data_IF_236895206853
#
_entry.id   IF_236895206853
#
_cell.length_a   1.000
_cell.length_b   1.000
_cell.length_c   1.000
_cell.angle_alpha   90.00
_cell.angle_beta   90.00
_cell.angle_gamma   90.00
#
_symmetry.space_group_name_H-M   'P 1'
#
loop_
_entity.id
_entity.type
_entity.pdbx_description
1 polymer ?
#
# COMPACT_ATOMS: atom_id res chain seq x y z
N UNK A 1 -4.19 11.44 -10.85
CA UNK A 1 -3.97 10.38 -9.70
C UNK A 1 -2.81 9.07 -10.29
N UNK A 2 -4.00 8.46 -10.80
CA UNK A 2 -2.71 7.20 -11.46
C UNK A 2 -1.01 7.57 -12.19
N UNK A 3 -1.58 8.83 -13.07
CA UNK A 3 0.12 8.98 -13.60
C UNK A 3 1.39 8.97 -12.88
N UNK A 4 0.79 9.83 -11.53
CA UNK A 4 1.81 10.27 -10.87
C UNK A 4 2.53 8.84 -9.81
N UNK A 5 1.46 8.05 -9.51
CA UNK A 5 1.87 6.64 -8.84
C UNK A 5 2.81 6.12 -9.64
N UNK A 6 2.65 5.58 -11.21
CA UNK A 6 3.19 4.87 -12.34
C UNK A 6 4.61 5.44 -12.16
N UNK A 7 4.62 7.30 -12.65
CA UNK A 7 5.91 7.77 -12.52
C UNK A 7 6.95 7.73 -11.16
N UNK A 8 6.40 7.58 -9.86
CA UNK A 8 6.93 7.26 -9.38
C UNK A 8 7.59 5.63 -8.79
N UNK A 9 6.88 4.71 -9.24
CA UNK A 9 7.31 3.45 -9.19
C UNK A 9 8.10 3.00 -10.35
N UNK A 10 8.13 3.88 -11.99
CA UNK A 10 9.23 3.60 -12.78
C UNK A 10 10.26 4.42 -12.37
N UNK A 11 10.67 5.72 -11.46
CA UNK A 11 11.53 6.18 -10.47
C UNK A 11 11.98 4.80 -9.92
N UNK A 12 11.64 4.53 -8.96
CA UNK A 12 12.19 3.31 -8.39
C UNK A 12 12.88 2.07 -9.24
N UNK A 13 12.45 2.01 -10.42
CA UNK A 13 12.64 0.65 -11.28
C UNK A 13 14.34 1.60 -12.03
N UNK A 14 14.25 2.63 -12.46
CA UNK A 14 15.56 3.02 -13.11
C UNK A 14 16.14 3.05 -11.86
N UNK A 15 16.29 3.01 -11.16
CA UNK A 15 17.36 3.02 -9.66
C UNK A 15 17.85 1.49 -9.38
N UNK A 16 16.75 1.17 -9.38
CA UNK A 16 17.25 -0.64 -9.45
C UNK A 16 17.69 -1.30 -10.20
N UNK A 17 18.09 -1.02 -11.40
CA UNK A 17 18.29 -1.48 -12.88
C UNK A 17 20.11 -0.98 -12.35
N UNK A 18 20.22 0.06 -12.28
CA UNK A 18 21.61 0.81 -12.58
C UNK A 18 22.22 0.84 -11.26
N UNK A 19 21.31 0.43 -9.67
CA UNK A 19 22.24 -0.17 -8.60
C UNK A 19 21.29 -1.63 -7.79
N UNK A 20 21.97 -2.89 -8.85
CA UNK A 20 20.48 -4.02 -8.10
C UNK A 20 21.45 -4.41 -6.76
N UNK A 21 22.49 -4.01 -6.29
CA UNK A 21 23.09 -4.49 -5.01
C UNK A 21 22.04 -3.16 -3.64
N UNK A 22 20.95 -2.88 -3.75
CA UNK A 22 20.72 -1.55 -2.85
C UNK A 22 19.43 -2.33 -2.62
N UNK A 23 19.22 -2.96 -1.39
CA UNK A 23 17.57 -3.01 -1.15
C UNK A 23 16.79 -2.25 -1.33
N UNK A 24 15.61 -2.28 -1.57
CA UNK A 24 14.59 -1.20 -1.59
C UNK A 24 13.35 -1.84 -0.97
N UNK A 25 12.66 -0.94 -0.39
CA UNK A 25 10.76 -1.17 0.06
C UNK A 25 10.34 -0.28 -0.43
N UNK A 26 9.20 -0.67 -0.91
CA UNK A 26 8.41 0.69 -1.71
C UNK A 26 7.28 0.86 -0.92
N UNK A 27 6.25 1.59 0.07
CA UNK A 27 5.21 1.93 0.75
C UNK A 27 4.47 2.70 -0.27
N UNK A 28 3.23 2.27 -0.44
CA UNK A 28 2.25 2.49 -0.82
C UNK A 28 0.81 2.84 -0.13
N UNK A 29 0.95 3.83 0.69
CA UNK A 29 -0.34 3.54 1.65
C UNK A 29 -1.25 4.42 1.01
N UNK A 30 -1.74 3.93 -0.12
CA UNK A 30 -3.01 4.72 -1.24
C UNK A 30 -3.37 3.67 -2.09
N UNK A 31 -4.84 3.35 -2.50
CA UNK A 31 -5.41 2.32 -3.30
C UNK A 31 -7.08 3.06 -3.58
N UNK A 32 -7.17 2.29 -4.69
CA UNK A 32 -8.44 2.84 -5.25
C UNK A 32 -9.35 1.35 -5.62
N UNK A 33 -10.44 1.73 -6.19
CA UNK A 33 -11.04 0.47 -6.77
C UNK A 33 -10.32 -0.18 -7.97
N UNK A 34 -10.45 -1.94 -7.87
CA UNK A 34 -9.90 -2.70 -8.87
C UNK A 34 -10.85 -2.39 -10.02
N UNK A 35 -9.81 -2.36 -11.27
CA UNK A 35 -10.35 -2.42 -12.37
C UNK A 35 -11.28 -3.72 -13.00
N UNK A 36 -12.41 -3.22 -13.08
CA UNK A 36 -13.41 -4.14 -13.67
C UNK A 36 -12.70 -5.57 -14.61
N UNK A 37 -11.98 -5.22 -15.48
CA UNK A 37 -11.27 -6.20 -16.74
C UNK A 37 -10.66 -7.00 -15.23
N UNK A 38 -9.85 -6.64 -14.31
CA UNK A 38 -8.73 -7.15 -13.81
C UNK A 38 -9.43 -8.44 -12.41
N UNK A 39 -10.49 -8.24 -12.27
CA UNK A 39 -11.45 -9.16 -11.52
C UNK A 39 -11.49 -10.84 -11.88
N UNK A 40 -10.94 -11.04 -13.16
CA UNK A 40 -10.70 -12.16 -14.36
C UNK A 40 -9.20 -12.66 -14.25
N UNK A 41 -8.40 -11.28 -14.33
CA UNK A 41 -7.07 -11.80 -14.66
C UNK A 41 -6.07 -10.60 -14.05
N UNK A 42 -5.30 -11.05 -13.07
CA UNK A 42 -4.68 -10.03 -12.21
C UNK A 42 -3.95 -8.70 -13.33
N UNK A 43 -3.29 -9.58 -14.80
CA UNK A 43 -2.77 -8.86 -15.57
C UNK A 43 -3.38 -7.46 -16.02
N UNK A 44 -4.51 -7.76 -16.02
CA UNK A 44 -5.48 -6.07 -16.41
C UNK A 44 -5.44 -5.21 -15.40
N UNK A 45 -4.99 -5.46 -14.44
CA UNK A 45 -4.48 -3.94 -13.62
C UNK A 45 -3.30 -3.35 -13.88
N UNK A 46 -3.45 -1.86 -14.44
CA UNK A 46 -1.96 -1.16 -14.80
C UNK A 46 -1.03 -1.26 -13.95
N UNK A 47 -1.42 -1.68 -12.92
CA UNK A 47 -0.10 -1.78 -11.81
C UNK A 47 0.39 -2.93 -11.67
N UNK A 48 -0.08 -4.18 -12.17
CA UNK A 48 0.25 -5.39 -12.07
C UNK A 48 1.73 -5.65 -12.92
N UNK A 49 1.87 -5.40 -13.97
CA UNK A 49 3.25 -5.30 -14.40
C UNK A 49 4.64 -4.44 -13.73
N UNK A 50 4.17 -3.41 -13.17
CA UNK A 50 4.93 -3.23 -12.32
C UNK A 50 5.16 -3.71 -11.04
N UNK A 51 4.39 -3.97 -10.43
CA UNK A 51 4.70 -4.31 -8.73
C UNK A 51 5.30 -5.85 -9.23
N UNK A 52 5.08 -6.71 -10.49
CA UNK A 52 5.74 -7.87 -10.84
C UNK A 52 7.36 -7.60 -10.98
N UNK A 53 7.37 -6.15 -11.94
CA UNK A 53 8.99 -6.78 -12.43
C UNK A 53 9.77 -5.59 -10.75
N UNK A 54 9.22 -5.13 -10.11
CA UNK A 54 9.81 -5.02 -9.03
C UNK A 54 9.81 -5.83 -7.92
N UNK A 55 9.14 -6.67 -7.39
CA UNK A 55 9.47 -7.87 -6.70
C UNK A 55 10.49 -8.44 -7.89
N UNK A 56 10.50 -8.89 -8.79
CA UNK A 56 11.68 -9.75 -10.11
C UNK A 56 13.08 -9.28 -9.40
N UNK A 57 13.11 -7.71 -9.03
CA UNK A 57 14.43 -6.99 -8.75
C UNK A 57 15.09 -7.05 -7.44
N UNK A 58 14.22 -7.60 -6.36
CA UNK A 58 14.02 -7.85 -5.46
C UNK A 58 13.32 -6.45 -4.49
N UNK A 59 12.86 -5.99 -4.95
CA UNK A 59 12.54 -4.80 -4.26
C UNK A 59 10.61 -5.45 -3.38
N UNK A 60 10.50 -5.29 -2.40
CA UNK A 60 9.35 -5.65 -1.72
C UNK A 60 8.25 -4.38 -1.57
N UNK A 61 7.49 -4.71 -2.19
CA UNK A 61 6.43 -3.78 -2.21
C UNK A 61 5.14 -3.71 -1.03
N UNK A 62 4.99 -2.71 -0.45
CA UNK A 62 3.72 -2.91 0.94
C UNK A 62 2.90 -1.85 0.55
N UNK A 63 1.63 -2.54 0.33
CA UNK A 63 0.36 -1.66 -0.06
C UNK A 63 -0.89 -1.97 1.21
N UNK A 64 -1.44 -0.58 1.09
CA UNK A 64 -2.54 -0.58 2.28
C UNK A 64 -4.04 -1.53 1.75
N UNK A 65 -4.51 -2.36 2.44
CA UNK A 65 -5.70 -3.23 2.29
C UNK A 65 -6.56 -2.12 1.83
N UNK A 66 -6.67 -0.90 2.25
CA UNK A 66 -7.96 0.08 2.44
C UNK A 66 -8.44 0.32 3.64
N UNK A 67 -9.47 1.24 3.75
CA UNK A 67 -10.26 1.74 5.02
C UNK A 67 -11.62 1.68 4.97
N UNK A 68 -12.18 1.02 3.83
CA UNK A 68 -13.47 0.53 3.57
C UNK A 68 -14.61 -0.28 4.67
N UNK A 69 -14.03 -0.66 5.14
CA UNK A 69 -14.50 -2.35 5.95
C UNK A 69 -14.82 -3.63 4.90
N UNK A 70 -14.46 -3.26 3.42
CA UNK A 70 -14.64 -4.43 2.69
C UNK A 70 -13.74 -5.34 2.80
N UNK A 71 -14.02 -6.48 0.86
CA UNK A 71 -12.82 -7.30 0.88
C UNK A 71 -11.70 -6.69 -0.08
N UNK A 72 -10.85 -6.81 0.35
CA UNK A 72 -9.42 -6.04 -0.74
C UNK A 72 -9.14 -6.37 -1.54
N UNK A 73 -10.10 -7.62 -1.95
CA UNK A 73 -10.06 -7.98 -3.45
C UNK A 73 -10.38 -7.12 -4.66
N UNK A 74 -11.31 -6.03 -3.83
CA UNK A 74 -12.08 -5.34 -4.62
C UNK A 74 -11.26 -3.55 -5.32
N UNK A 75 -9.82 -3.78 -3.97
CA UNK A 75 -8.72 -2.61 -4.05
C UNK A 75 -7.81 -3.05 -4.82
N UNK A 76 -7.10 -2.07 -5.52
CA UNK A 76 -5.83 -1.99 -6.33
C UNK A 76 -5.15 -0.75 -6.02
N UNK A 77 -3.66 -1.27 -5.69
CA UNK A 77 -2.99 -2.48 -5.32
C UNK A 77 -3.22 -3.36 -4.93
N UNK A 78 -4.46 -3.47 -3.84
CA UNK A 78 -3.99 -4.49 -2.66
C UNK A 78 -4.62 -5.99 -3.31
N UNK A 79 -5.16 -6.04 -4.22
CA UNK A 79 -5.48 -7.77 -4.71
C UNK A 79 -4.67 -8.16 -5.59
N UNK A 80 -3.26 -7.55 -6.08
CA UNK A 80 -2.13 -7.90 -6.68
C UNK A 80 -1.75 -9.35 -5.87
N UNK A 81 -0.82 -10.14 -6.32
CA UNK A 81 0.00 -11.03 -6.15
C UNK A 81 1.36 -10.83 -5.97
N UNK A 82 2.07 -10.01 -6.02
CA UNK A 82 3.07 -9.48 -5.80
C UNK A 82 3.16 -8.26 -5.38
N UNK A 83 2.15 -8.04 -4.10
CA UNK A 83 2.63 -7.02 -3.12
C UNK A 83 2.64 -7.43 -1.60
N UNK A 84 2.46 -6.93 -0.90
CA UNK A 84 2.32 -7.29 0.97
C UNK A 84 1.58 -6.00 1.27
N UNK A 85 -0.33 -7.10 1.51
CA UNK A 85 -1.28 -5.97 1.73
C UNK A 85 -1.80 -6.11 2.98
N UNK A 86 -1.52 -4.90 3.85
CA UNK A 86 -1.64 -4.62 5.01
C UNK A 86 -2.82 -4.54 5.71
N UNK A 87 -3.54 -5.14 6.50
CA UNK A 87 -4.48 -4.71 7.33
C UNK A 87 -4.44 -4.09 8.18
N UNK A 88 -5.30 -2.82 9.08
CA UNK A 88 -4.86 -1.97 10.11
C UNK A 88 -5.53 -2.88 11.12
N UNK A 89 -5.03 -2.77 12.07
CA UNK A 89 -5.96 -3.48 13.65
C UNK A 89 -5.60 -2.61 14.85
N UNK A 90 -6.24 -2.63 16.21
CA UNK A 90 -6.26 -1.73 16.97
C UNK A 90 -5.59 -2.85 18.47
N UNK A 91 -5.65 -2.40 19.46
CA UNK A 91 -4.60 -3.18 20.43
C UNK A 91 -5.40 -3.85 20.99
N UNK A 92 -7.10 -4.33 20.89
CA UNK A 92 -7.68 -5.54 20.79
C UNK A 92 -7.91 -6.53 19.61
N UNK A 93 -6.90 -6.43 18.68
CA UNK A 93 -7.06 -7.12 17.37
C UNK A 93 -8.16 -6.76 16.38
N UNK A 94 -8.70 -5.62 16.83
CA UNK A 94 -9.92 -5.50 16.01
C UNK A 94 -9.66 -4.48 14.62
N UNK A 95 -10.10 -4.49 13.52
CA UNK A 95 -10.56 -4.21 12.20
C UNK A 95 -11.59 -3.01 12.25
N UNK A 96 -11.43 -1.77 12.77
CA UNK A 96 -12.50 -0.99 12.43
C UNK A 96 -12.94 -0.70 11.27
N UNK A 97 -11.93 0.01 10.58
CA UNK A 97 -12.22 0.38 9.21
C UNK A 97 -11.17 -0.17 7.66
N UNK A 98 -10.59 -1.09 8.74
CA UNK A 98 -9.86 -2.04 7.60
C UNK A 98 -10.79 -2.70 7.00
N UNK A 99 -9.82 -3.16 5.42
CA UNK A 99 -10.71 -3.82 4.40
C UNK A 99 -9.90 -5.43 5.13
N UNK A 100 -10.68 -6.36 4.26
CA UNK A 100 -10.06 -7.85 5.15
C UNK A 100 -10.31 -8.88 3.55
N UNK A 101 -10.00 -10.01 3.72
CA UNK A 101 -10.25 -11.49 2.89
C UNK A 101 -8.83 -11.95 2.77
N UNK A 102 -9.03 -12.95 1.97
CA UNK A 102 -7.69 -13.65 1.55
C UNK A 102 -6.57 -12.67 0.36
N UNK A 103 -6.72 -11.66 -0.01
CA UNK A 103 -6.03 -10.53 -0.46
C UNK A 103 -5.04 -9.95 0.76
N UNK A 104 -5.38 -10.16 1.96
CA UNK A 104 -4.84 -9.37 2.52
C UNK A 104 -3.26 -10.37 3.55
N UNK A 105 -2.04 -10.12 3.49
CA UNK A 105 -1.33 -11.05 3.77
C UNK A 105 -0.97 -10.91 4.99
N UNK A 106 -0.79 -9.87 5.97
CA UNK A 106 -0.71 -9.69 7.12
C UNK A 106 -1.28 -8.44 7.80
N UNK A 107 -1.43 -8.37 9.09
CA UNK A 107 -2.01 -7.32 9.95
C UNK A 107 -1.22 -6.69 10.61
N UNK A 108 -0.94 -5.16 10.82
CA UNK A 108 -0.59 -4.36 11.77
C UNK A 108 -1.38 -3.38 12.52
N UNK A 109 -0.47 -2.77 14.23
CA UNK A 109 -1.35 -1.44 14.37
C UNK A 109 -1.75 -0.74 13.38
N UNK A 110 -2.40 0.13 13.08
CA UNK A 110 -3.62 0.54 12.28
C UNK A 110 -4.74 1.35 12.64
N UNK A 111 -4.50 1.56 13.97
CA UNK A 111 -5.50 1.96 14.82
C UNK A 111 -5.13 3.25 16.22
N UNK A 112 -5.79 4.36 15.93
CA UNK A 112 -5.08 5.29 17.34
C UNK A 112 -3.74 5.20 17.53
N UNK A 113 -2.88 5.61 16.28
CA UNK A 113 -1.20 5.32 16.31
C UNK A 113 -0.81 6.83 16.52
N UNK A 114 -0.22 7.46 17.15
CA UNK A 114 0.40 8.75 18.09
C UNK A 114 1.27 8.94 16.70
N UNK A 115 0.95 9.97 15.59
CA UNK A 115 2.36 10.19 14.24
C UNK A 115 2.79 11.60 14.61
N UNK A 116 3.24 11.90 14.07
CA UNK A 116 3.93 13.09 13.87
C UNK A 116 2.97 14.23 13.16
N UNK A 117 2.89 15.62 13.08
CA UNK A 117 1.28 16.07 12.57
C UNK A 117 2.03 17.58 11.84
N UNK A 118 1.86 17.94 10.95
CA UNK A 118 1.62 19.39 9.94
C UNK A 118 0.61 20.58 10.30
N UNK A 119 0.12 20.29 11.84
CA UNK A 119 -1.56 20.82 11.94
C UNK A 119 -1.30 22.43 12.54
N UNK A 120 0.14 22.24 13.15
CA UNK A 120 0.82 23.51 13.38
C UNK A 120 1.44 24.37 12.15
N UNK A 121 1.42 24.07 11.23
CA UNK A 121 1.67 24.88 9.89
C UNK A 121 3.28 24.21 10.04
N UNK A 122 4.01 23.40 10.26
CA UNK A 122 5.04 22.88 10.43
C UNK A 122 6.28 23.67 10.99
N UNK A 123 6.06 24.60 11.87
CA UNK A 123 7.18 25.43 11.90
C UNK A 123 7.19 24.96 13.80
N UNK A 124 6.49 24.29 14.42
CA UNK A 124 6.60 23.26 15.64
C UNK A 124 6.67 21.97 15.60
N UNK A 125 7.06 21.55 16.85
CA UNK A 125 7.09 19.66 17.17
C UNK A 125 5.71 19.55 17.53
N UNK A 126 4.48 19.11 16.43
CA UNK A 126 3.05 18.42 16.42
C UNK A 126 3.11 16.80 16.66
N UNK A 127 1.99 16.56 17.48
CA UNK A 127 1.66 15.13 17.27
C UNK A 127 0.10 14.73 16.99
N UNK A 128 -0.52 14.19 16.39
CA UNK A 128 -2.08 13.63 16.16
C UNK A 128 -2.62 12.42 16.65
N UNK A 129 -3.19 11.72 16.45
CA UNK A 129 -3.54 10.13 17.03
C UNK A 129 -4.51 9.63 15.50
N UNK A 130 -3.89 8.77 14.58
CA UNK A 130 -4.82 9.04 13.48
C UNK A 130 -4.85 7.07 13.32
N UNK A 131 -5.71 6.73 12.42
CA UNK A 131 -6.13 5.34 11.92
C UNK A 131 -6.33 5.27 10.46
N UNK A 132 -5.72 4.23 10.04
CA UNK A 132 -6.00 3.78 8.73
C UNK A 132 -5.06 2.76 8.33
N UNK A 133 -5.26 2.08 7.67
CA UNK A 133 -4.00 0.57 6.91
C UNK A 133 -2.93 1.21 6.31
N UNK A 134 -3.01 2.77 6.29
CA UNK A 134 -1.42 3.90 5.67
C UNK A 134 -0.66 4.11 6.64
N UNK A 135 -1.08 3.78 8.38
CA UNK A 135 -0.30 3.33 9.13
C UNK A 135 0.76 2.63 9.44
#
# INVERSE_FOLDING_TARGET
AESSVMAGLDYVLDVQIVEPQISAVVVMSLGGPRPIPSFKDHTLDPKFVLATTLGELGVVVVVAAGNGGGDARYMSPAHLPNVVTVCGIDQEMTRSTSNYGNDVDICAPGARIRSASITNGGDDFSYSIMSGTSF
#
